data_IF_444856615705
#
_entry.id   IF_444856615705
#
_cell.length_a   1.000
_cell.length_b   1.000
_cell.length_c   1.000
_cell.angle_alpha   90.00
_cell.angle_beta   90.00
_cell.angle_gamma   90.00
#
_symmetry.space_group_name_H-M   'P 1'
#
loop_
_entity.id
_entity.type
_entity.pdbx_description
1 polymer ?
#
# COMPACT_ATOMS: atom_id res chain seq x y z
N UNK A 1 -5.79 -43.90 -47.05
CA UNK A 1 -6.81 -44.20 -47.33
C UNK A 1 -8.00 -43.10 -46.28
N UNK A 2 -7.93 -41.86 -46.72
CA UNK A 2 -9.25 -41.37 -46.65
C UNK A 2 -9.45 -40.67 -45.17
N UNK A 3 -9.47 -39.11 -45.26
CA UNK A 3 -10.55 -38.43 -45.81
C UNK A 3 -11.09 -37.57 -44.78
N UNK A 4 -10.38 -36.17 -44.36
CA UNK A 4 -11.35 -35.18 -45.02
C UNK A 4 -12.80 -34.88 -44.35
N UNK A 5 -12.97 -33.62 -43.71
CA UNK A 5 -13.71 -32.82 -43.69
C UNK A 5 -13.52 -31.87 -42.79
N UNK A 6 -13.44 -30.17 -43.10
CA UNK A 6 -13.60 -29.30 -43.47
C UNK A 6 -15.30 -28.92 -43.05
N UNK A 7 -15.42 -27.72 -42.53
CA UNK A 7 -16.48 -26.70 -42.01
C UNK A 7 -16.00 -25.81 -41.88
N UNK A 8 -15.84 -24.92 -41.76
CA UNK A 8 -16.66 -23.34 -42.44
C UNK A 8 -17.48 -22.35 -41.29
N UNK A 9 -16.62 -21.62 -41.86
CA UNK A 9 -17.45 -19.51 -41.05
C UNK A 9 -18.66 -19.78 -41.28
N UNK A 10 -18.69 -18.99 -40.40
CA UNK A 10 -19.27 -17.41 -41.01
C UNK A 10 -19.61 -16.34 -39.67
N UNK A 11 -19.55 -15.37 -39.69
CA UNK A 11 -19.60 -14.44 -38.82
C UNK A 11 -21.07 -13.56 -38.63
N UNK A 12 -21.57 -12.91 -38.21
CA UNK A 12 -22.87 -12.11 -38.43
C UNK A 12 -22.69 -10.79 -37.21
N UNK A 13 -22.67 -9.82 -38.52
CA UNK A 13 -22.39 -8.33 -38.26
C UNK A 13 -23.80 -7.37 -37.47
N UNK A 14 -23.17 -6.44 -37.23
CA UNK A 14 -24.45 -5.10 -37.43
C UNK A 14 -25.55 -5.31 -36.43
N UNK A 15 -25.97 -3.75 -36.23
CA UNK A 15 -27.15 -3.24 -35.84
C UNK A 15 -27.07 -2.15 -34.82
N UNK A 16 -26.23 -0.97 -34.75
CA UNK A 16 -27.01 0.37 -35.61
C UNK A 16 -27.69 0.31 -35.00
N UNK A 17 -27.88 2.20 -34.41
CA UNK A 17 -29.05 3.52 -34.46
C UNK A 17 -29.25 3.16 -32.93
N UNK A 18 -29.17 4.71 -32.26
CA UNK A 18 -28.99 6.04 -32.40
C UNK A 18 -29.62 7.22 -31.60
N UNK A 19 -29.28 8.50 -32.29
CA UNK A 19 -30.05 9.62 -31.66
C UNK A 19 -30.00 9.69 -29.99
N UNK A 20 -29.10 10.93 -29.58
CA UNK A 20 -29.72 12.34 -30.01
C UNK A 20 -30.47 12.72 -28.83
N UNK A 21 -29.95 14.05 -28.55
CA UNK A 21 -30.69 15.47 -28.02
C UNK A 21 -29.41 15.95 -27.25
N UNK A 22 -28.87 16.82 -28.04
CA UNK A 22 -28.55 17.97 -27.73
C UNK A 22 -29.43 18.77 -27.04
N UNK A 23 -29.80 20.38 -26.18
CA UNK A 23 -29.86 21.09 -25.53
C UNK A 23 -29.19 22.17 -25.09
N UNK A 24 -28.51 22.66 -25.01
CA UNK A 24 -28.01 24.01 -25.06
C UNK A 24 -28.93 24.79 -24.22
N UNK A 25 -28.78 25.89 -23.01
CA UNK A 25 -29.66 26.75 -22.24
C UNK A 25 -28.89 27.66 -21.45
N UNK A 26 -27.90 28.67 -21.97
CA UNK A 26 -27.95 29.74 -21.16
C UNK A 26 -29.20 30.98 -21.02
N UNK A 27 -29.18 31.62 -19.67
CA UNK A 27 -29.06 33.12 -20.52
C UNK A 27 -28.55 33.87 -19.66
N UNK A 28 -27.76 34.76 -19.92
CA UNK A 28 -27.84 36.46 -20.02
C UNK A 28 -28.42 37.17 -19.12
N UNK A 29 -27.63 37.85 -18.24
CA UNK A 29 -27.58 39.61 -18.01
C UNK A 29 -29.11 40.13 -17.69
N UNK A 30 -28.77 41.45 -16.44
CA UNK A 30 -29.38 42.64 -16.70
C UNK A 30 -29.08 42.74 -15.29
N UNK A 31 -28.49 43.74 -14.52
CA UNK A 31 -28.62 45.37 -15.54
C UNK A 31 -28.86 46.19 -14.44
N UNK A 32 -28.11 47.21 -14.16
CA UNK A 32 -27.93 48.36 -13.52
C UNK A 32 -28.55 49.11 -12.00
N UNK A 33 -27.84 49.58 -12.02
CA UNK A 33 -27.91 50.84 -10.92
C UNK A 33 -28.65 51.32 -9.68
N UNK A 34 -27.81 51.70 -8.98
CA UNK A 34 -27.90 53.41 -8.44
C UNK A 34 -27.06 53.37 -7.18
N UNK A 35 -26.65 54.89 -7.69
CA UNK A 35 -25.83 55.67 -6.72
C UNK A 35 -26.09 55.91 -5.32
N UNK A 36 -25.36 56.17 -4.37
CA UNK A 36 -25.91 57.34 -3.01
C UNK A 36 -24.40 57.39 -1.98
N UNK A 37 -23.76 57.83 -2.58
CA UNK A 37 -23.49 59.02 -1.15
C UNK A 37 -22.54 58.41 -0.13
N UNK A 38 -21.20 58.96 -0.46
CA UNK A 38 -20.23 60.04 0.97
C UNK A 38 -20.26 59.36 2.06
N UNK A 39 -19.14 58.65 2.82
CA UNK A 39 -19.03 59.04 4.49
C UNK A 39 -17.42 59.10 4.91
N UNK A 40 -16.99 60.08 4.71
CA UNK A 40 -15.83 60.22 5.39
C UNK A 40 -15.42 59.45 6.27
N UNK A 41 -14.66 58.09 7.34
CA UNK A 41 -14.50 57.85 8.39
C UNK A 41 -12.62 57.25 8.36
N UNK A 42 -12.09 57.93 9.02
CA UNK A 42 -10.51 57.42 9.25
C UNK A 42 -10.74 56.75 10.21
N UNK A 43 -10.55 55.36 9.60
CA UNK A 43 -10.44 54.51 10.69
C UNK A 43 -8.95 53.59 10.68
N UNK A 44 -8.24 53.69 11.36
CA UNK A 44 -6.97 53.28 11.82
C UNK A 44 -6.52 51.93 11.19
N UNK A 45 -5.46 51.73 10.43
CA UNK A 45 -4.99 50.50 10.05
C UNK A 45 -4.31 49.45 10.91
N UNK A 46 -5.41 49.27 11.73
CA UNK A 46 -5.09 47.85 12.73
C UNK A 46 -4.43 46.60 11.84
N UNK A 47 -3.27 46.88 11.69
CA UNK A 47 -2.59 45.40 11.00
C UNK A 47 -2.67 44.47 12.26
N UNK A 48 -3.84 43.64 12.14
CA UNK A 48 -3.70 42.58 12.90
C UNK A 48 -2.69 41.36 11.80
N UNK A 49 -1.91 41.41 12.46
CA UNK A 49 -0.20 40.85 12.12
C UNK A 49 -1.11 39.05 12.49
N UNK A 50 -1.76 38.04 12.10
CA UNK A 50 -2.35 37.28 12.54
C UNK A 50 -1.52 36.69 13.23
N UNK A 51 -1.61 36.04 14.79
CA UNK A 51 -0.80 35.51 15.30
C UNK A 51 -1.55 34.36 15.38
N UNK A 52 -1.04 33.20 14.54
CA UNK A 52 -1.49 32.03 15.10
C UNK A 52 -1.44 31.43 16.05
N UNK A 53 -1.99 31.02 17.03
CA UNK A 53 -1.74 30.48 17.89
C UNK A 53 -1.49 29.19 17.99
N UNK A 54 -0.13 28.87 18.72
CA UNK A 54 0.53 27.86 18.91
C UNK A 54 0.30 26.43 19.17
N UNK A 55 -1.30 26.46 19.26
CA UNK A 55 -1.92 24.76 18.89
C UNK A 55 -2.44 24.74 17.53
N UNK A 56 -2.83 25.83 16.92
CA UNK A 56 -3.33 25.91 15.09
C UNK A 56 -2.20 25.12 14.27
N UNK A 57 -0.55 25.70 14.71
CA UNK A 57 0.32 25.43 13.75
C UNK A 57 0.64 23.40 13.93
N UNK A 58 0.46 23.00 15.29
CA UNK A 58 0.64 21.79 15.32
C UNK A 58 -0.27 21.23 15.25
N UNK A 59 -1.40 21.32 15.17
CA UNK A 59 -2.37 20.56 14.23
C UNK A 59 -2.43 20.06 12.88
N UNK A 60 -1.88 21.23 12.36
CA UNK A 60 -1.81 21.31 10.83
C UNK A 60 -0.65 20.41 10.29
N UNK A 61 0.63 20.33 11.19
CA UNK A 61 1.37 19.34 11.07
C UNK A 61 1.46 18.20 11.42
N UNK A 62 0.32 17.68 12.01
CA UNK A 62 -0.25 16.43 12.65
C UNK A 62 -1.06 16.02 11.44
N UNK A 63 -1.86 17.18 11.07
CA UNK A 63 -3.23 16.58 9.50
C UNK A 63 -2.17 16.51 8.38
N UNK A 64 -1.09 17.34 8.48
CA UNK A 64 -0.45 16.93 6.84
C UNK A 64 0.71 15.74 6.94
N UNK A 65 1.10 14.94 8.51
CA UNK A 65 1.82 13.61 8.83
C UNK A 65 0.67 12.95 8.29
N UNK A 66 -0.66 12.81 9.00
CA UNK A 66 -1.77 12.07 8.57
C UNK A 66 -2.13 11.65 7.02
N UNK A 67 -1.87 12.69 6.40
CA UNK A 67 -2.38 12.69 5.14
C UNK A 67 -1.35 11.69 4.81
N UNK A 68 0.59 12.33 4.49
CA UNK A 68 1.85 11.51 4.24
C UNK A 68 1.06 9.62 4.68
N UNK A 69 1.14 9.36 5.59
CA UNK A 69 1.32 8.21 6.30
C UNK A 69 0.22 7.54 5.67
N UNK A 70 -1.32 8.02 5.46
CA UNK A 70 -2.22 7.75 4.44
C UNK A 70 -1.99 6.98 2.96
N UNK A 71 -1.15 7.98 2.49
CA UNK A 71 -0.69 7.65 1.03
C UNK A 71 0.49 6.67 1.04
N UNK A 72 1.31 6.64 2.23
CA UNK A 72 1.87 5.81 2.15
C UNK A 72 1.46 4.44 2.77
N UNK A 73 0.70 4.42 3.47
CA UNK A 73 0.03 3.15 3.76
C UNK A 73 -0.63 2.38 2.71
N UNK A 74 -1.16 2.99 2.01
CA UNK A 74 -2.13 2.84 0.90
C UNK A 74 -0.97 1.88 -0.31
N UNK A 75 -0.12 2.76 -0.83
CA UNK A 75 1.01 2.34 -1.17
C UNK A 75 2.03 1.23 -1.42
N UNK A 76 2.23 1.36 0.19
CA UNK A 76 2.55 -0.22 0.91
C UNK A 76 1.78 -1.21 0.63
N UNK A 77 0.60 -1.76 1.06
CA UNK A 77 0.06 -2.30 0.90
C UNK A 77 -0.35 -2.87 -0.96
N UNK A 78 -0.15 -1.78 -1.60
CA UNK A 78 -0.20 -2.38 -3.63
C UNK A 78 1.40 -2.75 -3.64
N UNK A 79 1.91 -2.41 -2.95
CA UNK A 79 3.29 -3.02 -3.62
C UNK A 79 3.89 -4.08 -2.77
N UNK A 80 3.11 -4.39 -1.51
CA UNK A 80 2.96 -5.62 -0.75
C UNK A 80 2.72 -6.90 -1.40
N UNK A 81 1.28 -6.69 -2.85
CA UNK A 81 0.54 -7.30 -3.21
C UNK A 81 1.11 -8.19 -4.24
N UNK A 82 2.33 -6.97 -5.09
CA UNK A 82 3.09 -7.19 -5.90
C UNK A 82 4.29 -8.26 -6.16
N UNK A 83 4.88 -7.46 -4.32
CA UNK A 83 6.25 -8.32 -4.17
C UNK A 83 5.41 -9.92 -3.66
N UNK A 84 4.17 -9.95 -3.18
CA UNK A 84 3.81 -11.19 -3.62
C UNK A 84 3.82 -12.31 -4.36
N UNK A 85 2.99 -11.64 -5.85
CA UNK A 85 2.96 -12.18 -7.10
C UNK A 85 4.37 -12.56 -7.64
N UNK A 86 5.55 -11.73 -7.35
CA UNK A 86 6.66 -11.77 -7.93
C UNK A 86 7.94 -12.84 -6.94
N UNK A 87 7.31 -13.37 -5.60
CA UNK A 87 7.90 -14.64 -5.10
C UNK A 87 6.79 -15.47 -5.86
N UNK A 88 5.56 -15.76 -5.77
CA UNK A 88 4.46 -16.70 -6.73
C UNK A 88 3.80 -16.38 -7.06
N UNK A 89 2.87 -16.43 -8.25
CA UNK A 89 1.84 -15.93 -8.60
C UNK A 89 0.18 -16.29 -7.93
N UNK A 90 0.55 -16.95 -7.05
CA UNK A 90 -0.99 -18.05 -6.46
C UNK A 90 -0.58 -17.16 -4.80
N UNK A 91 0.73 -16.64 -4.49
CA UNK A 91 1.10 -16.16 -3.14
C UNK A 91 -0.04 -14.96 -2.84
N UNK A 92 -0.90 -15.37 -1.58
CA UNK A 92 -1.51 -13.86 -1.16
C UNK A 92 -0.63 -13.00 -0.78
N UNK A 93 -1.34 -11.73 -0.89
CA UNK A 93 -0.52 -10.68 -0.20
C UNK A 93 -0.33 -10.56 1.03
N UNK A 94 -1.49 -11.07 1.86
CA UNK A 94 -1.41 -11.38 3.72
C UNK A 94 -0.01 -12.52 3.78
N UNK A 95 0.34 -13.27 3.17
CA UNK A 95 1.07 -14.77 3.42
C UNK A 95 2.69 -13.82 2.72
N UNK A 96 3.21 -12.72 2.14
CA UNK A 96 4.11 -12.21 2.37
C UNK A 96 4.55 -11.75 3.06
N UNK A 97 3.87 -11.22 4.15
CA UNK A 97 4.58 -10.54 5.43
C UNK A 97 5.48 -12.09 6.20
N UNK A 98 4.81 -13.35 6.04
CA UNK A 98 4.85 -13.78 6.75
C UNK A 98 6.80 -14.78 6.45
N UNK A 99 6.75 -14.55 4.78
CA UNK A 99 7.76 -15.19 4.14
C UNK A 99 9.33 -13.96 4.66
N UNK A 100 8.68 -12.59 4.60
CA UNK A 100 9.37 -11.64 4.97
C UNK A 100 10.38 -12.10 6.77
N UNK A 101 9.30 -12.27 7.38
CA UNK A 101 9.32 -12.89 9.09
C UNK A 101 10.00 -13.78 9.02
N UNK A 102 10.28 -14.84 8.55
CA UNK A 102 10.76 -15.78 8.27
C UNK A 102 12.48 -16.21 8.07
N UNK A 103 12.23 -15.29 7.15
CA UNK A 103 13.84 -14.79 6.44
C UNK A 103 14.68 -13.83 7.61
N UNK A 104 13.77 -12.68 7.98
CA UNK A 104 14.69 -11.95 8.72
C UNK A 104 15.12 -12.60 10.26
N UNK A 105 14.29 -13.45 11.22
CA UNK A 105 14.44 -14.35 12.01
C UNK A 105 14.45 -16.03 12.26
N UNK A 106 14.27 -16.25 11.18
CA UNK A 106 14.72 -17.80 10.88
C UNK A 106 13.51 -18.21 11.40
N UNK A 107 13.98 -19.45 11.80
CA UNK A 107 12.73 -20.57 12.16
C UNK A 107 12.24 -20.31 13.43
N UNK A 108 10.40 -20.07 13.12
CA UNK A 108 9.80 -19.91 14.23
C UNK A 108 8.45 -20.93 14.67
N UNK A 109 7.52 -20.22 15.54
CA UNK A 109 6.70 -21.20 16.09
C UNK A 109 5.14 -20.69 15.14
N UNK A 110 4.70 -21.16 14.97
CA UNK A 110 3.41 -20.87 14.25
C UNK A 110 2.67 -20.06 14.84
N UNK A 111 2.33 -19.93 17.02
CA UNK A 111 1.98 -19.05 17.71
C UNK A 111 2.72 -18.37 17.93
N UNK A 112 4.43 -18.15 17.46
CA UNK A 112 4.60 -16.57 17.61
C UNK A 112 4.55 -15.89 16.33
N UNK A 113 4.85 -16.20 15.05
CA UNK A 113 4.13 -15.78 13.87
C UNK A 113 2.70 -15.43 13.61
N UNK A 114 1.51 -15.94 14.52
CA UNK A 114 0.15 -15.49 14.78
C UNK A 114 -0.22 -14.19 15.60
N UNK A 115 1.07 -14.07 16.90
CA UNK A 115 0.91 -12.90 17.50
C UNK A 115 1.73 -12.02 16.89
N UNK A 116 2.82 -12.05 16.12
CA UNK A 116 3.37 -10.92 15.24
C UNK A 116 2.62 -10.60 14.00
N UNK A 117 1.85 -11.40 13.53
CA UNK A 117 1.23 -10.65 12.41
C UNK A 117 0.02 -10.49 13.01
N UNK A 118 -0.22 -10.33 13.96
CA UNK A 118 -2.08 -10.08 14.90
C UNK A 118 -3.22 -10.98 14.43
N UNK A 119 -3.46 -12.09 13.51
CA UNK A 119 -4.30 -13.38 13.57
C UNK A 119 -4.32 -14.17 14.36
N UNK A 120 -5.67 -15.21 14.19
CA UNK A 120 -6.15 -16.08 15.12
C UNK A 120 -5.39 -17.17 14.74
N UNK A 121 -5.40 -18.74 15.75
CA UNK A 121 -4.42 -19.71 14.98
C UNK A 121 -5.15 -20.30 14.03
N UNK A 122 -6.46 -20.22 13.41
CA UNK A 122 -6.90 -20.58 12.89
C UNK A 122 -6.38 -20.46 11.12
N UNK A 123 -6.74 -19.28 11.31
CA UNK A 123 -6.18 -17.74 10.21
C UNK A 123 -4.33 -19.08 9.57
N UNK A 124 -4.00 -18.12 11.05
CA UNK A 124 -2.01 -18.96 10.39
C UNK A 124 -2.18 -20.10 10.09
N UNK A 125 -3.08 -20.94 10.68
CA UNK A 125 -2.71 -22.46 10.09
C UNK A 125 -2.86 -22.36 8.65
N UNK A 126 -4.11 -21.86 8.14
CA UNK A 126 -4.37 -21.92 6.67
C UNK A 126 -3.19 -21.40 5.90
N UNK A 127 -2.50 -19.98 6.30
CA UNK A 127 -1.70 -19.51 5.54
C UNK A 127 -0.48 -20.49 5.68
N UNK A 128 0.07 -20.68 7.06
CA UNK A 128 1.36 -21.79 6.29
C UNK A 128 0.92 -22.87 5.44
N UNK A 129 0.06 -23.59 5.63
CA UNK A 129 -0.57 -24.73 5.09
C UNK A 129 -0.52 -24.12 3.12
N UNK A 130 -0.95 -23.17 3.21
CA UNK A 130 -0.52 -22.77 1.69
C UNK A 130 0.41 -22.48 0.95
N UNK A 131 1.05 -21.76 2.00
CA UNK A 131 2.45 -21.90 1.66
C UNK A 131 3.35 -22.83 1.77
N UNK A 132 2.96 -24.24 2.39
CA UNK A 132 3.71 -25.22 2.36
C UNK A 132 3.42 -25.90 1.32
N UNK A 133 1.59 -25.89 0.69
CA UNK A 133 1.36 -26.14 -0.90
C UNK A 133 2.38 -25.28 -1.69
N UNK A 134 2.47 -24.30 -1.74
CA UNK A 134 3.45 -23.80 -2.80
C UNK A 134 5.09 -24.20 -2.70
N UNK A 135 5.62 -24.82 -1.59
CA UNK A 135 6.66 -25.25 -1.53
C UNK A 135 7.56 -23.92 -0.72
N UNK A 136 7.18 -22.94 -0.34
CA UNK A 136 7.99 -21.72 -0.03
C UNK A 136 8.34 -22.16 1.82
N UNK A 137 7.49 -23.00 2.45
CA UNK A 137 8.00 -22.99 3.76
C UNK A 137 7.74 -24.46 4.22
N UNK A 138 8.26 -25.04 5.31
CA UNK A 138 8.00 -26.47 6.12
C UNK A 138 8.54 -26.50 7.12
N UNK A 139 7.85 -27.50 7.80
CA UNK A 139 7.61 -27.38 9.32
C UNK A 139 8.87 -28.88 9.89
N UNK A 140 9.66 -28.42 10.67
CA UNK A 140 10.64 -29.17 11.71
C UNK A 140 9.81 -29.43 13.21
N UNK A 141 10.06 -30.69 13.64
CA UNK A 141 9.98 -30.63 15.16
C UNK A 141 10.94 -29.71 15.81
N UNK A 142 10.30 -29.19 16.86
CA UNK A 142 11.12 -28.25 17.77
C UNK A 142 12.05 -29.00 18.45
N UNK A 143 13.10 -28.87 18.76
CA UNK A 143 14.15 -29.36 19.26
C UNK A 143 14.27 -29.53 21.24
N UNK A 144 13.46 -28.27 21.13
CA UNK A 144 13.33 -27.64 22.47
C UNK A 144 11.75 -28.68 23.34
N UNK A 145 10.82 -28.61 22.36
CA UNK A 145 9.30 -28.94 22.45
C UNK A 145 9.08 -30.10 21.89
N UNK A 146 9.28 -31.54 21.95
CA UNK A 146 8.86 -32.61 20.60
C UNK A 146 7.32 -31.89 20.57
N UNK A 147 6.82 -31.42 21.37
CA UNK A 147 5.11 -31.23 20.80
C UNK A 147 4.92 -29.99 20.06
N UNK A 148 5.75 -29.70 19.37
CA UNK A 148 5.89 -28.20 19.06
C UNK A 148 6.52 -28.28 17.64
N UNK A 149 6.36 -27.47 16.82
CA UNK A 149 6.82 -27.68 15.35
C UNK A 149 7.45 -25.75 14.92
N UNK A 150 8.46 -26.02 14.40
CA UNK A 150 9.17 -25.11 13.71
C UNK A 150 8.46 -24.41 12.75
N UNK A 151 8.38 -23.69 12.06
CA UNK A 151 8.22 -23.39 10.58
C UNK A 151 9.88 -22.49 9.88
N UNK A 152 10.08 -23.11 9.10
CA UNK A 152 11.14 -21.84 8.56
C UNK A 152 11.37 -22.12 6.41
N UNK A 153 11.98 -21.47 6.27
CA UNK A 153 11.44 -21.07 4.71
C UNK A 153 12.44 -22.39 4.15
N UNK A 154 11.81 -22.88 3.23
CA UNK A 154 12.60 -23.80 2.35
C UNK A 154 13.65 -22.89 1.51
N UNK A 155 14.68 -24.04 0.81
CA UNK A 155 15.41 -23.23 0.07
C UNK A 155 15.53 -22.34 -1.33
N UNK A 156 14.45 -23.01 -1.96
CA UNK A 156 13.50 -22.25 -2.36
C UNK A 156 12.48 -21.03 -2.47
N UNK A 157 11.97 -21.13 -1.02
CA UNK A 157 11.24 -19.58 -0.39
C UNK A 157 12.21 -18.87 -0.09
N UNK A 158 13.58 -18.80 0.55
CA UNK A 158 14.65 -18.27 0.70
C UNK A 158 15.07 -17.05 -0.79
N UNK A 159 15.54 -18.35 -2.15
CA UNK A 159 15.95 -18.30 -3.25
C UNK A 159 14.54 -16.79 -3.52
N UNK A 160 13.70 -17.34 -3.63
CA UNK A 160 12.19 -16.36 -4.15
C UNK A 160 12.79 -14.73 -3.06
N UNK A 161 12.08 -15.04 -2.51
CA UNK A 161 11.96 -13.98 -0.89
C UNK A 161 13.39 -13.24 -1.32
N UNK A 162 14.51 -13.42 -1.69
CA UNK A 162 15.75 -12.93 -1.26
C UNK A 162 15.68 -12.20 -3.27
N UNK A 163 15.69 -13.22 -4.03
CA UNK A 163 15.54 -11.89 -5.15
C UNK A 163 14.09 -10.56 -5.25
N UNK A 164 13.04 -10.98 -4.41
CA UNK A 164 12.48 -9.95 -4.75
C UNK A 164 12.76 -8.77 -3.48
N UNK A 165 13.27 -9.23 -1.93
CA UNK A 165 13.84 -8.24 -1.32
C UNK A 165 15.14 -7.59 -2.00
N UNK A 166 15.79 -8.19 -3.06
CA UNK A 166 16.78 -7.42 -3.90
C UNK A 166 16.08 -6.46 -4.70
N UNK A 167 15.22 -6.61 -5.50
CA UNK A 167 14.93 -5.74 -6.67
C UNK A 167 13.96 -4.65 -5.78
N UNK A 168 13.30 -4.68 -4.65
CA UNK A 168 12.77 -4.05 -3.61
C UNK A 168 14.06 -2.55 -3.37
N UNK A 169 15.01 -3.20 -3.13
CA UNK A 169 15.95 -2.49 -2.34
C UNK A 169 16.47 -1.55 -3.74
N UNK A 170 17.00 -2.44 -4.87
CA UNK A 170 16.83 -1.64 -5.83
C UNK A 170 15.44 -0.55 -6.17
N UNK A 171 14.72 -1.02 -6.10
CA UNK A 171 13.44 0.54 -6.33
C UNK A 171 13.45 1.35 -5.08
N UNK A 172 14.16 0.98 -4.17
CA UNK A 172 14.35 2.17 -3.25
C UNK A 172 15.15 3.03 -3.35
N UNK A 173 16.72 2.66 -3.93
CA UNK A 173 17.69 3.23 -3.81
C UNK A 173 17.48 4.01 -5.31
N UNK A 174 16.93 3.94 -6.49
CA UNK A 174 16.33 4.90 -7.24
C UNK A 174 15.56 5.69 -6.76
N UNK A 175 14.26 5.51 -5.89
CA UNK A 175 13.34 6.55 -5.82
C UNK A 175 14.21 7.45 -5.26
N UNK A 176 14.84 7.16 -4.35
CA UNK A 176 15.72 8.15 -3.38
C UNK A 176 17.34 8.18 -3.63
N UNK A 177 17.03 8.33 -4.74
CA UNK A 177 18.46 8.89 -5.63
C UNK A 177 18.74 10.16 -5.60
N UNK A 178 17.82 11.40 -5.81
CA UNK A 178 17.62 12.76 -5.65
C UNK A 178 18.16 13.20 -3.87
N UNK A 179 17.98 12.25 -3.04
CA UNK A 179 17.98 12.51 -1.59
C UNK A 179 19.41 11.91 -1.16
N UNK A 180 19.89 13.32 -0.38
CA UNK A 180 21.18 13.40 0.60
C UNK A 180 21.11 11.92 1.34
N UNK A 181 22.44 11.72 1.86
CA UNK A 181 22.51 10.71 2.71
C UNK A 181 21.92 10.94 4.14
N UNK A 182 21.63 12.14 4.62
CA UNK A 182 21.52 12.68 6.08
C UNK A 182 19.72 12.60 5.88
N UNK A 183 19.30 13.13 4.98
CA UNK A 183 17.63 12.80 4.62
C UNK A 183 17.13 11.44 4.61
N UNK A 184 17.83 10.33 4.53
CA UNK A 184 18.03 9.34 4.41
C UNK A 184 18.02 8.62 5.62
N UNK A 185 19.11 9.24 6.23
CA UNK A 185 19.30 8.37 7.57
C UNK A 185 18.18 9.24 8.28
N UNK A 186 17.88 10.34 8.20
CA UNK A 186 17.20 11.01 9.45
C UNK A 186 15.26 10.19 9.29
N UNK A 187 15.03 9.99 7.93
CA UNK A 187 13.64 9.08 7.70
C UNK A 187 14.00 7.53 8.21
N UNK A 188 15.13 7.30 8.07
CA UNK A 188 15.31 5.75 8.78
C UNK A 188 15.24 5.68 10.09
N UNK A 189 15.55 7.22 11.10
CA UNK A 189 15.51 7.53 12.25
C UNK A 189 14.37 7.69 13.09
N UNK A 190 13.65 8.39 12.19
CA UNK A 190 12.15 8.98 12.66
C UNK A 190 11.04 7.70 12.57
N UNK A 191 11.10 6.98 11.32
CA UNK A 191 10.66 5.63 11.30
C UNK A 191 10.48 4.60 12.22
N UNK A 192 11.93 4.75 13.18
CA UNK A 192 12.04 3.69 13.91
C UNK A 192 12.16 4.27 15.12
N UNK A 193 12.15 5.24 15.58
CA UNK A 193 10.97 5.74 16.77
C UNK A 193 9.77 5.88 16.45
N UNK A 194 8.68 6.10 15.33
CA UNK A 194 7.26 5.53 15.33
C UNK A 194 7.32 4.12 15.78
N UNK A 195 8.12 3.31 14.97
CA UNK A 195 7.52 2.10 14.95
C UNK A 195 7.73 1.63 16.55
N UNK A 196 8.58 1.99 17.53
CA UNK A 196 8.83 2.02 18.62
C UNK A 196 7.92 2.10 19.35
N UNK A 197 6.91 3.34 18.72
CA UNK A 197 5.77 4.11 19.93
C UNK A 197 4.88 2.90 19.71
N UNK A 198 4.51 2.13 19.00
CA UNK A 198 3.68 1.36 18.17
C UNK A 198 3.69 -0.09 19.00
N UNK A 199 4.34 -0.57 19.41
CA UNK A 199 4.72 -1.80 20.26
C UNK A 199 4.21 -1.91 21.64
N UNK A 200 3.30 -1.07 22.05
CA UNK A 200 2.57 -1.20 22.98
C UNK A 200 1.17 -1.84 23.51
#
# INVERSE_FOLDING_TARGET
MHEDSNGEERPVESGVSGSGVDRTGAPTAGGADAAGAVGEGLGTLDAQAGAQEPGGRADQEFLSLERELTVFLRRARASQGEMAREVHPDLESAAYGLLVRLDECGRQRATELAAYIGVGKATMSRQLRALEDLGLVAREPDPADGRAWLVHLTEEGRSRVGRVREARRARYVRQLAHWDQREVAELARLLNQLNRGMEK
#
